data_IF_967218019620
#
_entry.id   IF_967218019620
#
_cell.length_a   1.000
_cell.length_b   1.000
_cell.length_c   1.000
_cell.angle_alpha   90.00
_cell.angle_beta   90.00
_cell.angle_gamma   90.00
#
_symmetry.space_group_name_H-M   'P 1'
#
loop_
_entity.id
_entity.type
_entity.pdbx_description
1 polymer ?
#
# COMPACT_ATOMS: atom_id res chain seq x y z
N UNK A 1 3.81 -18.66 14.39
CA UNK A 1 2.60 -19.00 13.82
C UNK A 1 1.77 -20.31 13.81
N UNK A 2 0.99 -20.19 14.51
CA UNK A 2 -0.21 -21.31 14.26
C UNK A 2 -0.69 -21.79 12.69
N UNK A 3 -1.03 -22.76 12.61
CA UNK A 3 -1.39 -23.27 11.59
C UNK A 3 -2.99 -22.28 11.02
N UNK A 4 -4.09 -22.04 11.42
CA UNK A 4 -4.61 -21.26 11.18
C UNK A 4 -4.60 -19.70 10.91
N UNK A 5 -3.46 -19.25 11.48
CA UNK A 5 -3.25 -18.26 11.67
C UNK A 5 -1.81 -17.77 10.27
N UNK A 6 -1.53 -19.11 9.55
CA UNK A 6 -0.87 -19.02 8.24
C UNK A 6 -2.00 -19.28 7.19
N UNK A 7 -2.98 -19.87 7.86
CA UNK A 7 -3.78 -20.10 6.56
C UNK A 7 -4.40 -18.40 6.61
N UNK A 8 -4.53 -18.02 7.25
CA UNK A 8 -5.58 -16.59 7.42
C UNK A 8 -4.59 -15.72 6.65
N UNK A 9 -3.04 -15.38 6.72
CA UNK A 9 -2.54 -14.85 5.86
C UNK A 9 -2.37 -15.23 4.80
N UNK A 10 -2.29 -16.50 4.29
CA UNK A 10 -2.07 -16.45 3.07
C UNK A 10 -2.72 -16.09 2.62
N UNK A 11 -4.49 -16.44 2.70
CA UNK A 11 -5.65 -15.90 1.76
C UNK A 11 -5.73 -14.48 1.84
N UNK A 12 -5.36 -13.55 3.30
CA UNK A 12 -5.27 -12.07 2.77
C UNK A 12 -3.90 -12.21 1.42
N UNK A 13 -3.12 -12.62 1.83
CA UNK A 13 -1.99 -11.95 0.74
C UNK A 13 -2.57 -12.91 -0.51
N UNK A 14 -2.98 -13.70 -1.11
CA UNK A 14 -3.92 -14.25 -2.26
C UNK A 14 -4.68 -13.34 -2.36
N UNK A 15 -6.19 -12.80 -1.14
CA UNK A 15 -6.55 -11.24 -1.93
C UNK A 15 -6.41 -10.26 -1.98
N UNK A 16 -4.91 -9.90 -1.83
CA UNK A 16 -4.42 -8.42 -2.02
C UNK A 16 -3.89 -9.10 -3.23
N UNK A 17 -3.09 -9.91 -3.81
CA UNK A 17 -2.50 -9.89 -4.80
C UNK A 17 -3.41 -9.62 -6.09
N UNK A 18 -4.78 -10.46 -5.95
CA UNK A 18 -5.50 -10.51 -7.14
C UNK A 18 -6.22 -8.54 -7.04
N UNK A 19 -6.29 -7.79 -5.93
CA UNK A 19 -6.36 -6.66 -6.13
C UNK A 19 -5.03 -5.97 -6.45
N UNK A 20 -3.94 -6.47 -6.53
CA UNK A 20 -2.61 -5.86 -7.15
C UNK A 20 -3.02 -6.05 -8.79
N UNK A 21 -3.29 -7.01 -8.62
CA UNK A 21 -3.30 -7.27 -10.73
C UNK A 21 -4.69 -6.56 -11.01
N UNK A 22 -5.26 -6.32 -10.62
CA UNK A 22 -6.44 -5.35 -11.11
C UNK A 22 -5.59 -4.08 -11.09
N UNK A 23 -4.96 -3.29 -10.46
CA UNK A 23 -4.17 -2.50 -10.23
C UNK A 23 -3.23 -2.35 -11.73
N UNK A 24 -2.65 -3.15 -11.98
CA UNK A 24 -1.78 -3.74 -12.86
C UNK A 24 -2.22 -3.45 -14.08
N UNK A 25 -3.59 -4.00 -14.31
CA UNK A 25 -4.11 -3.84 -15.63
C UNK A 25 -4.79 -2.61 -16.00
N UNK A 26 -4.46 -1.27 -15.02
CA UNK A 26 -4.76 0.01 -15.19
C UNK A 26 -3.52 0.81 -15.45
N UNK A 27 -2.45 0.10 -14.34
CA UNK A 27 -1.46 0.60 -14.40
C UNK A 27 -0.27 -0.56 -14.71
N UNK A 28 0.37 -0.96 -16.05
CA UNK A 28 0.64 -2.11 -16.22
C UNK A 28 2.35 -2.14 -16.19
N UNK A 29 2.82 -0.41 -15.14
CA UNK A 29 3.81 -0.55 -15.35
C UNK A 29 4.36 -0.69 -13.66
N UNK A 30 5.19 -1.30 -13.17
CA UNK A 30 5.34 -1.79 -11.18
C UNK A 30 5.42 -0.58 -10.70
N UNK A 31 6.64 0.08 -11.16
CA UNK A 31 7.33 1.41 -10.42
C UNK A 31 5.88 2.53 -10.26
N UNK A 32 5.23 2.88 -11.48
CA UNK A 32 3.78 3.23 -10.90
C UNK A 32 2.90 2.70 -9.95
N UNK A 33 2.46 1.57 -10.24
CA UNK A 33 1.88 1.41 -9.24
C UNK A 33 2.41 1.08 -7.96
N UNK A 34 3.50 0.80 -7.28
CA UNK A 34 4.31 1.16 -6.27
C UNK A 34 4.11 2.34 -5.59
N UNK A 35 4.41 3.42 -6.84
CA UNK A 35 4.40 5.01 -6.46
C UNK A 35 2.79 4.95 -5.97
N UNK A 36 1.86 4.68 -6.77
CA UNK A 36 0.58 5.45 -6.26
C UNK A 36 -0.03 4.01 -4.63
N UNK A 37 0.47 2.55 -4.48
CA UNK A 37 -0.06 2.97 -3.63
C UNK A 37 0.60 2.80 -2.25
N UNK A 38 2.06 3.29 -2.60
CA UNK A 38 2.80 4.32 -1.69
C UNK A 38 2.25 5.80 -1.23
N UNK A 39 1.92 6.07 -2.06
CA UNK A 39 0.98 7.57 -2.14
C UNK A 39 -0.22 7.53 -1.06
N UNK A 40 -1.13 6.10 -1.72
CA UNK A 40 -2.15 6.17 -0.78
C UNK A 40 -2.29 5.46 0.92
N UNK A 41 -1.04 4.94 0.93
CA UNK A 41 -0.49 4.53 2.34
C UNK A 41 -0.30 5.79 3.11
N UNK A 42 0.64 6.61 2.08
CA UNK A 42 0.97 7.92 3.23
C UNK A 42 -0.72 8.83 3.41
N UNK A 43 -1.42 9.23 2.48
CA UNK A 43 -2.88 10.17 2.58
C UNK A 43 -3.37 8.99 4.10
N UNK A 44 -3.81 7.76 3.51
CA UNK A 44 -4.21 7.14 5.01
C UNK A 44 -3.90 7.60 6.27
N UNK A 45 -2.26 7.40 5.89
CA UNK A 45 -1.79 7.86 7.78
C UNK A 45 -2.03 8.82 8.23
N UNK A 46 -2.16 9.83 7.04
CA UNK A 46 -2.18 11.48 7.88
C UNK A 46 -3.90 11.63 8.97
N UNK A 47 -4.65 10.51 8.39
CA UNK A 47 -6.04 10.93 8.77
C UNK A 47 -5.88 9.81 10.64
N UNK A 48 -4.98 9.37 10.93
CA UNK A 48 -4.69 8.66 12.39
C UNK A 48 -4.30 9.65 13.22
N UNK A 49 -4.27 9.18 14.18
CA UNK A 49 -4.10 9.68 15.72
C UNK A 49 -2.00 10.21 15.64
N UNK A 50 -1.44 9.49 15.34
CA UNK A 50 -0.08 9.95 14.90
C UNK A 50 0.77 9.42 13.79
N UNK A 51 -0.05 9.98 12.79
CA UNK A 51 0.61 9.70 11.58
C UNK A 51 1.77 9.47 11.28
N UNK A 52 3.01 9.51 11.68
CA UNK A 52 4.19 9.10 11.72
C UNK A 52 4.39 7.86 12.32
N UNK A 53 3.66 7.61 13.38
CA UNK A 53 3.91 6.45 14.07
C UNK A 53 3.23 5.47 13.51
N UNK A 54 2.11 5.65 12.50
CA UNK A 54 1.20 4.72 12.53
C UNK A 54 2.04 4.72 10.62
N UNK A 55 2.86 5.60 10.00
CA UNK A 55 3.57 5.25 8.43
C UNK A 55 4.87 4.68 8.88
N UNK A 56 5.26 4.90 9.94
CA UNK A 56 6.54 3.52 10.58
C UNK A 56 6.25 2.39 10.72
N UNK A 57 4.92 1.91 11.39
CA UNK A 57 4.59 0.54 11.18
C UNK A 57 4.18 0.23 9.87
N UNK A 58 3.86 0.51 9.22
CA UNK A 58 3.49 0.15 7.71
C UNK A 58 4.91 -0.04 6.92
N UNK A 59 5.98 0.94 7.14
CA UNK A 59 6.98 1.07 6.66
C UNK A 59 7.17 -0.66 6.85
N UNK A 60 7.75 -0.84 8.45
CA UNK A 60 8.11 -2.12 9.13
C UNK A 60 6.98 -3.39 8.83
N UNK A 61 6.12 -3.25 8.20
CA UNK A 61 4.96 -3.90 7.66
C UNK A 61 5.57 -4.59 6.23
N UNK A 62 5.77 -3.61 5.52
CA UNK A 62 6.43 -3.75 3.80
C UNK A 62 7.65 -4.28 4.23
N UNK A 63 8.18 -4.05 5.11
CA UNK A 63 9.81 -5.11 5.21
C UNK A 63 9.17 -6.36 5.35
N UNK A 64 8.59 -6.59 6.75
CA UNK A 64 8.22 -7.95 7.05
C UNK A 64 7.58 -9.02 6.14
N UNK A 65 6.45 -8.36 5.55
CA UNK A 65 5.60 -9.03 5.13
C UNK A 65 6.11 -9.32 3.53
N UNK A 66 6.97 -8.58 2.52
CA UNK A 66 7.31 -9.20 1.95
C UNK A 66 8.46 -10.31 1.66
N UNK A 67 9.32 -10.65 2.72
CA UNK A 67 10.17 -12.03 3.09
C UNK A 67 8.94 -12.91 3.14
N UNK A 68 8.04 -13.01 3.96
CA UNK A 68 7.30 -14.39 3.68
C UNK A 68 6.38 -14.47 1.95
N UNK A 69 6.32 -13.01 1.22
CA UNK A 69 5.29 -12.83 0.24
C UNK A 69 6.55 -13.31 -0.96
N UNK A 70 7.52 -13.29 -0.89
CA UNK A 70 8.50 -13.95 -1.76
C UNK A 70 8.14 -14.99 -1.95
N UNK A 71 8.76 -16.01 -1.14
CA UNK A 71 8.25 -17.30 -0.96
C UNK A 71 7.34 -17.79 -1.27
N UNK A 72 5.84 -17.04 -1.06
CA UNK A 72 4.80 -17.85 -1.54
C UNK A 72 4.54 -17.63 -2.93
N UNK A 73 5.21 -16.18 -3.45
CA UNK A 73 4.76 -15.96 -5.06
C UNK A 73 5.89 -17.36 -5.51
N UNK A 74 6.37 -17.62 -5.18
CA UNK A 74 7.63 -18.37 -5.79
C UNK A 74 7.17 -19.84 -6.13
N UNK A 75 6.22 -20.16 -4.63
CA UNK A 75 4.96 -21.34 -5.33
C UNK A 75 3.84 -21.09 -6.16
N UNK A 76 3.12 -20.14 -5.75
CA UNK A 76 1.84 -19.92 -6.70
C UNK A 76 1.62 -19.12 -8.29
N UNK A 77 2.80 -18.40 -8.54
CA UNK A 77 3.21 -17.24 -9.37
C UNK A 77 4.48 -16.99 -9.78
N UNK A 78 5.21 -18.35 -10.22
CA UNK A 78 6.92 -18.15 -10.11
C UNK A 78 7.13 -17.34 -11.53
N UNK A 79 6.12 -17.66 -12.32
CA UNK A 79 6.15 -16.67 -13.78
C UNK A 79 5.67 -15.37 -13.86
N UNK A 80 4.57 -15.08 -12.71
CA UNK A 80 4.09 -13.52 -12.64
C UNK A 80 5.26 -12.46 -12.22
N UNK A 81 6.59 -12.49 -12.65
CA UNK A 81 7.17 -11.52 -11.82
C UNK A 81 7.60 -10.79 -13.07
N UNK A 82 7.56 -9.30 -12.50
CA UNK A 82 8.42 -8.29 -13.50
C UNK A 82 9.37 -7.72 -13.36
N UNK A 83 9.91 -7.15 -14.02
CA UNK A 83 11.47 -6.39 -14.26
C UNK A 83 11.14 -4.90 -12.97
N UNK A 84 11.85 -4.44 -12.62
CA UNK A 84 11.20 -3.49 -12.01
C UNK A 84 12.00 -2.15 -12.39
N UNK A 85 12.26 -0.96 -13.23
CA UNK A 85 12.55 -0.16 -13.47
C UNK A 85 12.22 1.29 -12.81
N UNK A 86 13.33 1.88 -12.22
CA UNK A 86 13.17 3.37 -11.55
C UNK A 86 13.26 4.63 -12.47
N UNK A 87 12.35 4.80 -13.11
CA UNK A 87 12.13 5.40 -14.37
C UNK A 87 11.54 6.81 -14.00
N UNK A 88 12.33 7.73 -13.94
CA UNK A 88 11.81 9.58 -13.66
C UNK A 88 10.22 9.71 -14.15
N UNK A 89 9.69 10.28 -13.68
CA UNK A 89 8.48 10.24 -13.57
C UNK A 89 7.98 12.10 -13.70
N UNK A 90 7.54 12.48 -14.87
CA UNK A 90 7.32 13.91 -14.82
C UNK A 90 6.37 14.37 -13.81
N UNK A 91 6.44 15.59 -13.44
CA UNK A 91 5.56 16.18 -12.78
C UNK A 91 4.52 15.97 -12.53
N UNK A 92 3.47 16.43 -13.91
CA UNK A 92 2.12 16.02 -14.52
C UNK A 92 1.89 15.23 -14.22
N UNK A 93 2.37 14.10 -14.49
CA UNK A 93 2.33 12.54 -14.27
C UNK A 93 2.27 11.87 -13.10
N UNK A 94 3.17 12.39 -12.45
CA UNK A 94 3.13 12.71 -10.38
C UNK A 94 2.03 13.38 -9.89
N UNK A 95 1.70 14.76 -10.20
CA UNK A 95 0.44 14.87 -9.59
C UNK A 95 -0.89 14.46 -9.96
N UNK A 96 -0.91 14.12 -11.22
CA UNK A 96 -1.99 13.21 -11.55
C UNK A 96 -2.46 11.57 -10.46
N UNK A 97 -0.82 11.11 -10.51
CA UNK A 97 -1.12 10.12 -9.91
C UNK A 97 -1.47 9.73 -8.35
N UNK A 98 -0.78 11.28 -7.95
CA UNK A 98 -1.03 11.71 -6.31
C UNK A 98 -2.73 11.84 -6.40
N UNK A 99 -3.46 12.32 -7.06
CA UNK A 99 -4.73 12.50 -7.21
C UNK A 99 -5.61 11.29 -7.18
N UNK A 100 -5.04 10.26 -7.94
CA UNK A 100 -5.92 8.65 -8.16
C UNK A 100 -5.56 8.31 -6.75
N UNK A 101 -4.40 8.39 -6.05
CA UNK A 101 -3.76 7.58 -4.92
C UNK A 101 -5.03 8.14 -3.99
N UNK A 102 -4.80 9.50 -3.51
CA UNK A 102 -5.93 10.00 -2.62
C UNK A 102 -7.44 9.38 -2.82
N UNK A 103 -8.04 9.63 -4.25
CA UNK A 103 -9.32 8.81 -4.34
C UNK A 103 -9.06 7.40 -4.28
N UNK A 104 -8.38 6.45 -4.64
CA UNK A 104 -7.79 4.97 -3.61
C UNK A 104 -7.99 4.98 -2.96
N UNK A 105 -7.50 5.55 -1.84
CA UNK A 105 -7.69 5.14 -0.73
C UNK A 105 -8.57 6.17 0.19
N UNK A 106 -9.40 6.86 -0.12
CA UNK A 106 -10.95 7.51 0.06
C UNK A 106 -11.84 6.07 -0.23
N UNK A 107 -11.80 5.56 -1.36
CA UNK A 107 -12.39 4.45 -2.00
C UNK A 107 -12.26 2.92 -0.84
N UNK A 108 -11.31 2.91 -0.45
CA UNK A 108 -11.04 2.03 -0.24
C UNK A 108 -11.62 2.05 1.24
N UNK A 109 -11.69 3.31 1.89
CA UNK A 109 -11.98 3.30 3.16
C UNK A 109 -13.58 3.26 3.58
N UNK A 110 -14.14 3.72 2.27
CA UNK A 110 -15.38 3.99 2.35
C UNK A 110 -16.15 2.60 2.17
N UNK A 111 -15.15 1.55 1.21
CA UNK A 111 -15.34 0.13 1.09
C UNK A 111 -15.99 -0.66 2.38
N UNK A 112 -14.70 -0.34 3.72
CA UNK A 112 -14.85 -1.01 4.14
C UNK A 112 -15.59 -0.47 5.66
N UNK A 113 -15.65 1.00 5.37
CA UNK A 113 -16.73 1.54 6.43
C UNK A 113 -18.67 0.81 6.01
N UNK A 114 -18.53 0.71 4.79
CA UNK A 114 -19.57 0.23 4.19
C UNK A 114 -19.63 -1.18 4.52
N UNK A 115 -18.99 -2.14 4.35
CA UNK A 115 -18.51 -3.55 4.85
C UNK A 115 -18.66 -3.51 6.45
N UNK A 116 -18.08 -2.90 7.51
CA UNK A 116 -17.98 -3.00 8.78
C UNK A 116 -18.78 -1.98 9.53
N UNK A 117 -19.42 -1.12 9.02
CA UNK A 117 -19.94 -0.06 9.30
C UNK A 117 -19.57 1.51 9.94
N UNK A 118 -20.58 2.41 10.16
CA UNK A 118 -19.88 3.80 10.61
C UNK A 118 -20.26 4.23 11.61
N UNK A 119 -21.25 3.22 12.33
CA UNK A 119 -22.03 3.71 13.85
C UNK A 119 -21.18 3.91 14.58
N UNK A 120 -20.20 3.34 15.10
CA UNK A 120 -19.47 3.36 16.31
C UNK A 120 -17.44 3.87 15.64
N UNK A 121 -16.84 4.11 16.92
CA UNK A 121 -15.46 4.41 16.81
C UNK A 121 -14.94 3.30 16.27
N UNK A 122 -15.17 2.59 17.33
CA UNK A 122 -14.78 0.78 16.53
C UNK A 122 -14.65 0.62 15.39
N UNK A 123 -16.08 0.80 14.90
CA UNK A 123 -16.12 0.23 13.62
C UNK A 123 -15.76 0.78 12.86
N UNK A 124 -15.26 2.16 12.89
CA UNK A 124 -14.36 3.55 11.92
C UNK A 124 -12.83 2.66 11.99
N UNK A 125 -12.49 2.65 13.13
CA UNK A 125 -11.25 1.99 13.54
C UNK A 125 -10.56 0.46 12.77
N UNK A 126 -11.67 -0.29 13.18
CA UNK A 126 -11.66 -1.50 12.04
C UNK A 126 -11.59 -1.10 10.74
N UNK A 127 -12.34 -0.26 9.52
CA UNK A 127 -12.25 0.15 8.52
C UNK A 127 -11.03 1.10 8.10
N UNK A 128 -10.21 2.11 9.14
CA UNK A 128 -9.06 1.96 9.24
C UNK A 128 -8.10 1.38 9.44
N UNK A 129 -8.12 0.17 9.80
CA UNK A 129 -7.08 -0.84 9.89
C UNK A 129 -7.26 -1.34 8.76
N UNK A 130 -8.27 -2.07 8.32
CA UNK A 130 -8.45 -3.05 7.42
C UNK A 130 -7.63 -2.35 6.08
N UNK A 131 -8.34 -0.90 5.38
CA UNK A 131 -7.78 -0.02 4.36
C UNK A 131 -5.87 -0.19 4.57
N UNK A 132 -5.27 0.10 5.71
CA UNK A 132 -4.24 0.29 5.87
C UNK A 132 -3.05 -1.00 5.28
N UNK A 133 -3.89 -2.37 6.15
CA UNK A 133 -3.40 -3.63 5.62
C UNK A 133 -3.82 -3.97 4.12
N UNK A 134 -4.43 -3.55 3.64
CA UNK A 134 -4.88 -3.60 2.28
C UNK A 134 -3.77 -3.09 1.43
N UNK A 135 -3.66 -2.08 1.51
CA UNK A 135 -2.72 -0.99 0.97
C UNK A 135 -1.01 -1.72 1.30
N UNK A 136 -0.38 -1.77 1.98
CA UNK A 136 0.61 -2.84 2.64
C UNK A 136 0.56 -3.78 2.33
N UNK A 137 -0.04 -5.01 2.34
CA UNK A 137 -0.56 -6.52 1.65
C UNK A 137 0.06 -6.08 -0.06
N UNK A 138 -0.57 -5.18 -0.53
CA UNK A 138 -0.67 -4.85 -1.97
C UNK A 138 1.15 -4.30 -2.23
N UNK A 139 1.44 -3.39 -1.50
CA UNK A 139 2.81 -2.55 -1.51
C UNK A 139 3.82 -4.33 -1.65
N UNK A 140 3.69 -5.11 -0.38
CA UNK A 140 4.54 -6.30 -0.58
C UNK A 140 4.49 -7.16 -1.60
N UNK A 141 3.11 -7.70 -1.62
CA UNK A 141 2.92 -8.41 -3.04
C UNK A 141 3.22 -7.97 -4.37
N UNK A 142 3.38 -6.55 -4.85
CA UNK A 142 4.28 -6.24 -5.89
C UNK A 142 5.18 -6.33 -5.72
N UNK A 143 6.11 -5.53 -4.43
CA UNK A 143 7.36 -6.48 -4.10
C UNK A 143 7.56 -7.48 -4.49
N UNK A 144 7.35 -8.64 -3.69
CA UNK A 144 7.80 -9.44 -4.34
C UNK A 144 7.74 -10.34 -5.66
N UNK A 145 6.56 -10.14 -6.52
CA UNK A 145 6.66 -10.00 -7.77
C UNK A 145 7.42 -9.63 -8.61
N UNK A 146 8.75 -8.74 -7.91
CA UNK A 146 9.57 -7.88 -8.73
C UNK A 146 10.53 -9.17 -8.65
N UNK A 147 11.70 -9.09 -9.83
CA UNK A 147 12.79 -9.60 -9.83
C UNK A 147 13.51 -9.06 -9.16
N UNK A 148 13.73 -7.99 -8.44
CA UNK A 148 14.53 -7.07 -7.25
C UNK A 148 13.61 -7.33 -6.19
N UNK A 149 12.95 -7.58 -5.15
CA UNK A 149 12.19 -7.39 -3.97
C UNK A 149 12.85 -6.81 -2.76
N UNK A 150 13.51 -6.43 -2.91
CA UNK A 150 14.80 -5.71 -1.80
C UNK A 150 14.55 -4.03 -2.61
N UNK A 151 14.92 -3.82 -3.79
CA UNK A 151 14.92 -2.06 -4.88
C UNK A 151 13.64 -2.00 -4.33
N UNK A 152 12.75 -2.88 -4.96
CA UNK A 152 11.11 -1.81 -4.57
C UNK A 152 10.49 -1.40 -3.28
N UNK A 153 10.92 -2.72 -2.00
CA UNK A 153 10.58 -2.12 -1.06
C UNK A 153 11.28 -1.12 -0.36
N UNK A 154 12.68 -0.82 -0.96
CA UNK A 154 13.33 0.78 -0.92
C UNK A 154 13.18 1.48 -1.51
N UNK A 155 12.24 1.78 -2.96
CA UNK A 155 12.20 2.70 -3.59
C UNK A 155 10.45 2.56 -3.07
N UNK A 156 9.51 1.92 -2.41
CA UNK A 156 8.23 1.89 -1.63
C UNK A 156 8.65 3.27 -0.57
N UNK A 157 9.02 2.39 0.39
CA UNK A 157 9.77 3.39 1.40
C UNK A 157 10.29 4.94 1.25
N UNK A 158 10.69 4.87 0.18
CA UNK A 158 11.81 6.27 -0.21
C UNK A 158 9.96 7.70 -0.38
N UNK A 159 9.21 6.54 -1.39
CA UNK A 159 8.12 7.33 -1.52
C UNK A 159 7.09 7.63 -0.66
N UNK A 160 6.94 6.72 0.25
CA UNK A 160 6.04 6.86 1.45
C UNK A 160 6.66 8.24 2.33
N UNK A 161 7.64 8.26 2.74
CA UNK A 161 8.51 9.52 3.24
C UNK A 161 8.11 10.51 2.62
N UNK A 162 8.38 10.35 1.21
CA UNK A 162 8.42 11.41 0.40
C UNK A 162 6.99 12.34 0.66
N UNK A 163 5.70 11.35 0.16
CA UNK A 163 4.46 11.81 0.10
C UNK A 163 4.08 12.54 1.47
N UNK A 164 4.68 11.76 2.67
CA UNK A 164 4.30 12.01 3.85
C UNK A 164 4.89 13.25 4.59
N UNK A 165 5.78 13.92 4.31
CA UNK A 165 6.69 14.72 4.56
C UNK A 165 6.04 15.88 3.49
N UNK A 166 5.70 15.83 2.37
CA UNK A 166 5.17 16.63 1.47
C UNK A 166 3.79 17.05 1.76
N UNK A 167 2.95 15.98 2.25
CA UNK A 167 1.55 16.48 2.55
C UNK A 167 1.11 17.06 4.12
N UNK A 168 2.25 17.02 5.04
CA UNK A 168 2.67 17.38 6.39
C UNK A 168 2.92 18.85 6.35
N UNK A 169 3.99 19.21 5.32
CA UNK A 169 4.59 20.46 4.74
C UNK A 169 3.55 21.41 4.49
N UNK A 170 2.58 20.54 3.08
CA UNK A 170 1.65 21.66 2.68
C UNK A 170 0.31 21.59 3.74
N UNK A 171 -0.02 20.88 4.10
CA UNK A 171 -1.24 20.67 5.06
C UNK A 171 -1.45 21.95 6.73
N UNK A 172 -0.30 21.77 7.26
CA UNK A 172 0.36 22.99 8.22
C UNK A 172 -0.44 24.23 7.58
N UNK A 173 -0.02 24.61 6.58
CA UNK A 173 -0.38 25.94 5.91
C UNK A 173 -2.05 25.78 5.88
N UNK A 174 -2.47 25.30 5.70
CA UNK A 174 -4.28 25.38 5.96
C UNK A 174 -4.90 25.12 7.16
N UNK A 175 -4.15 24.82 8.40
CA UNK A 175 -5.13 25.20 9.73
C UNK A 175 -4.50 25.99 9.83
N UNK A 176 -3.85 27.06 9.66
CA UNK A 176 -3.56 28.15 9.71
C UNK A 176 -4.55 29.10 9.41
#
# INVERSE_FOLDING_TARGET
MEGIEIDTFIQSLKHEYGNLQAVMDKEPFLDRALLMLSMATAVNCMDWNEPRKTLDACINSVKSVTVYAVKLIDKWAPEGRFVFSKEEIPQEEWNQMFMNAQSMANELLRLHMDTFGSDTEENILHAYNETIFCLTYMISTACARSLSPDECVEYSIECMNYVFDFINENCKRVEM
#
